data_IF_954976351832
#
_entry.id   IF_954976351832
#
_cell.length_a   1.000
_cell.length_b   1.000
_cell.length_c   1.000
_cell.angle_alpha   90.00
_cell.angle_beta   90.00
_cell.angle_gamma   90.00
#
_symmetry.space_group_name_H-M   'P 1'
#
loop_
_entity.id
_entity.type
_entity.pdbx_description
1 polymer ?
#
# COMPACT_ATOMS: atom_id res chain seq x y z
N UNK A 1 -29.62 -56.41 51.64
CA UNK A 1 -30.19 -55.89 50.65
C UNK A 1 -29.91 -54.70 50.30
N UNK A 2 -29.02 -55.01 48.60
CA UNK A 2 -28.82 -53.85 47.94
C UNK A 2 -28.64 -52.59 48.19
N UNK A 3 -27.10 -52.26 48.33
CA UNK A 3 -26.54 -52.25 46.72
C UNK A 3 -25.84 -50.49 46.32
N UNK A 4 -24.90 -49.66 46.62
CA UNK A 4 -24.70 -48.75 45.53
C UNK A 4 -25.27 -47.75 45.16
N UNK A 5 -24.30 -46.60 45.20
CA UNK A 5 -23.85 -45.34 44.63
C UNK A 5 -22.62 -44.98 44.56
N UNK A 6 -21.90 -46.01 43.59
CA UNK A 6 -20.46 -45.47 42.90
C UNK A 6 -20.60 -43.80 42.16
N UNK A 7 -19.65 -43.03 42.34
CA UNK A 7 -19.07 -42.11 42.05
C UNK A 7 -18.94 -42.54 40.62
N UNK A 8 -19.49 -41.87 39.32
CA UNK A 8 -19.07 -41.91 38.55
C UNK A 8 -18.39 -40.55 37.78
N UNK A 9 -16.91 -41.04 37.35
CA UNK A 9 -16.11 -39.99 37.18
C UNK A 9 -16.43 -39.71 35.58
N UNK A 10 -16.91 -37.93 35.75
CA UNK A 10 -17.09 -37.34 34.18
C UNK A 10 -15.94 -36.47 33.98
N UNK A 11 -14.50 -37.35 33.41
CA UNK A 11 -13.39 -36.16 32.52
C UNK A 11 -13.41 -35.59 31.71
N UNK A 12 -14.19 -34.41 31.44
CA UNK A 12 -14.36 -33.95 30.42
C UNK A 12 -13.04 -33.12 29.83
N UNK A 13 -11.49 -33.81 28.91
CA UNK A 13 -10.71 -33.25 28.76
C UNK A 13 -11.34 -32.27 27.81
N UNK A 14 -11.49 -30.76 27.64
CA UNK A 14 -11.44 -29.83 27.34
C UNK A 14 -10.35 -29.43 26.50
N UNK A 15 -10.11 -29.81 24.82
CA UNK A 15 -8.89 -29.61 24.16
C UNK A 15 -9.08 -28.07 24.16
N UNK A 16 -8.18 -27.14 24.85
CA UNK A 16 -8.32 -25.41 24.74
C UNK A 16 -6.80 -25.79 22.97
N UNK A 17 -7.91 -25.20 22.34
CA UNK A 17 -6.64 -25.07 20.89
C UNK A 17 -6.62 -23.76 21.21
N UNK A 18 -5.30 -23.51 21.55
CA UNK A 18 -4.50 -22.22 21.09
C UNK A 18 -4.75 -21.09 19.68
N UNK A 19 -6.37 -20.47 20.10
CA UNK A 19 -6.41 -19.63 18.96
C UNK A 19 -5.61 -18.30 19.17
N UNK A 20 -4.67 -17.99 18.11
CA UNK A 20 -4.26 -17.40 17.84
C UNK A 20 -4.80 -15.31 18.37
N UNK A 21 -4.07 -14.53 18.71
CA UNK A 21 -4.39 -13.49 19.31
C UNK A 21 -5.43 -12.75 18.63
N UNK A 22 -6.00 -11.76 19.36
CA UNK A 22 -7.33 -11.26 19.47
C UNK A 22 -7.26 -10.18 18.01
N UNK A 23 -7.75 -11.09 17.12
CA UNK A 23 -7.46 -10.28 15.80
C UNK A 23 -8.79 -9.26 16.05
N UNK A 24 -8.20 -7.93 15.56
CA UNK A 24 -8.91 -6.54 15.60
C UNK A 24 -10.47 -6.69 15.50
N UNK A 25 -11.51 -7.06 16.13
CA UNK A 25 -12.61 -7.39 16.09
C UNK A 25 -14.35 -6.33 15.51
N UNK A 26 -13.22 -5.03 15.35
CA UNK A 26 -13.64 -4.22 14.32
C UNK A 26 -13.41 -4.19 13.11
N UNK A 27 -12.83 -4.55 12.37
CA UNK A 27 -12.14 -4.56 11.03
C UNK A 27 -13.17 -5.76 10.75
N UNK A 28 -13.99 -4.86 8.97
CA UNK A 28 -14.90 -5.33 8.48
C UNK A 28 -13.82 -5.93 7.03
N UNK A 29 -13.32 -6.98 6.78
CA UNK A 29 -12.58 -7.21 5.76
C UNK A 29 -13.46 -7.96 4.97
N UNK A 30 -12.64 -8.88 3.31
CA UNK A 30 -13.67 -9.60 2.83
C UNK A 30 -14.14 -9.43 1.77
N UNK A 31 -14.77 -9.67 0.90
CA UNK A 31 -15.79 -8.78 -0.53
C UNK A 31 -16.95 -8.33 -0.03
N UNK A 32 -17.57 -9.14 0.79
CA UNK A 32 -18.93 -8.32 1.04
C UNK A 32 -19.07 -8.09 3.33
N UNK A 33 -17.95 -6.73 3.59
CA UNK A 33 -17.95 -6.42 5.09
C UNK A 33 -19.24 -5.72 5.22
N UNK A 34 -19.83 -6.26 6.56
CA UNK A 34 -20.65 -5.40 7.08
C UNK A 34 -20.22 -3.76 7.95
N UNK A 35 -20.70 -2.80 6.78
CA UNK A 35 -20.39 -1.66 7.36
C UNK A 35 -21.08 -0.98 8.49
N UNK A 36 -20.42 0.02 9.30
CA UNK A 36 -21.05 0.52 10.58
C UNK A 36 -22.05 1.40 9.74
N UNK A 37 -22.71 2.00 10.90
CA UNK A 37 -23.49 3.39 10.70
C UNK A 37 -22.63 4.31 11.01
N UNK A 38 -22.47 5.65 9.86
CA UNK A 38 -21.52 6.81 9.99
C UNK A 38 -21.40 7.41 11.56
N UNK A 39 -20.45 7.93 11.71
CA UNK A 39 -20.11 8.50 12.87
C UNK A 39 -18.99 9.56 12.94
N UNK A 40 -20.00 10.24 13.49
CA UNK A 40 -18.86 12.25 13.41
C UNK A 40 -18.75 12.21 15.02
N UNK A 41 -17.80 12.75 15.52
CA UNK A 41 -17.08 13.20 16.17
C UNK A 41 -16.67 14.47 16.13
N UNK A 42 -16.80 15.60 17.42
CA UNK A 42 -16.16 16.50 17.17
C UNK A 42 -14.62 16.87 17.31
N UNK A 43 -14.39 15.53 17.96
CA UNK A 43 -12.62 15.38 17.98
C UNK A 43 -12.42 14.61 17.27
N UNK A 44 -11.21 14.38 16.37
CA UNK A 44 -10.81 12.67 16.29
C UNK A 44 -10.48 12.11 16.77
N UNK A 45 -10.77 10.77 17.06
CA UNK A 45 -9.69 10.20 18.07
C UNK A 45 -8.64 9.93 17.57
N UNK A 46 -7.82 10.50 17.94
CA UNK A 46 -5.99 10.20 17.37
C UNK A 46 -5.24 9.63 18.17
N UNK A 47 -4.77 8.17 18.58
CA UNK A 47 -3.60 7.65 18.85
C UNK A 47 -2.54 7.65 17.85
N UNK A 48 -1.41 8.85 18.29
CA UNK A 48 -0.47 8.78 17.78
C UNK A 48 0.01 7.85 18.19
N UNK A 49 1.26 6.70 17.65
CA UNK A 49 2.31 5.84 17.44
C UNK A 49 3.49 6.34 17.72
N UNK A 50 4.32 6.16 19.65
CA UNK A 50 5.66 7.16 19.06
C UNK A 50 6.61 6.39 18.80
N UNK A 51 7.12 6.82 17.51
CA UNK A 51 8.54 5.96 16.76
C UNK A 51 9.56 5.60 18.06
N UNK A 52 9.89 4.73 17.71
CA UNK A 52 11.36 3.78 18.46
C UNK A 52 12.09 3.69 17.07
N UNK A 53 13.23 3.07 17.79
CA UNK A 53 14.42 2.33 16.89
C UNK A 53 14.02 0.88 17.18
N UNK A 54 14.05 -0.03 15.84
CA UNK A 54 14.10 -1.68 15.92
C UNK A 54 15.28 -2.21 17.01
N UNK A 55 16.49 -1.71 17.39
CA UNK A 55 17.28 -2.17 18.07
C UNK A 55 18.10 -3.64 17.53
N UNK A 56 18.14 -4.78 18.75
CA UNK A 56 17.96 -5.70 17.66
C UNK A 56 17.04 -6.40 17.49
N UNK A 57 15.66 -5.94 17.69
CA UNK A 57 14.32 -6.91 17.51
C UNK A 57 14.26 -6.48 15.72
N UNK A 58 13.51 -7.62 15.40
CA UNK A 58 13.19 -7.24 13.69
C UNK A 58 11.49 -7.91 13.33
N UNK A 59 11.17 -7.77 12.84
CA UNK A 59 9.05 -8.11 12.45
C UNK A 59 9.32 -9.36 12.40
N UNK A 60 7.91 -10.38 12.34
CA UNK A 60 7.97 -11.28 13.01
C UNK A 60 6.93 -11.99 11.69
N UNK A 61 7.83 -12.91 11.05
CA UNK A 61 6.64 -13.70 10.16
C UNK A 61 6.76 -15.10 10.22
N UNK A 62 5.53 -15.98 9.46
CA UNK A 62 5.37 -17.17 9.57
C UNK A 62 6.19 -18.10 10.14
N UNK A 63 6.53 -19.25 10.33
CA UNK A 63 6.99 -20.51 10.64
C UNK A 63 7.50 -20.76 9.44
N UNK A 64 8.91 -21.01 9.16
CA UNK A 64 9.51 -21.59 7.60
C UNK A 64 9.76 -20.40 7.33
N UNK A 65 9.95 -19.31 7.45
CA UNK A 65 10.34 -17.64 6.60
C UNK A 65 11.22 -16.87 7.37
N UNK A 66 12.29 -16.13 6.77
CA UNK A 66 13.55 -15.68 7.57
C UNK A 66 13.35 -13.88 7.08
N UNK A 67 13.26 -13.25 8.06
CA UNK A 67 13.52 -11.52 7.50
C UNK A 67 14.64 -11.43 7.83
N UNK A 68 15.24 -10.39 6.89
CA UNK A 68 16.73 -9.49 7.24
C UNK A 68 16.72 -7.89 6.88
N UNK A 69 17.44 -7.48 6.94
CA UNK A 69 17.24 -6.16 6.40
C UNK A 69 18.36 -6.34 5.71
N UNK A 70 17.89 -5.84 3.94
CA UNK A 70 18.87 -5.96 3.69
C UNK A 70 19.70 -3.97 3.12
N UNK A 71 18.49 -3.12 3.43
CA UNK A 71 19.04 -1.64 3.20
C UNK A 71 19.04 -1.23 4.57
N UNK A 72 19.60 0.02 5.08
CA UNK A 72 19.40 0.50 6.15
C UNK A 72 19.74 1.97 5.74
N UNK A 73 19.45 3.16 6.49
CA UNK A 73 20.08 4.70 6.66
C UNK A 73 19.75 4.92 5.05
N UNK A 74 18.24 4.55 4.50
CA UNK A 74 17.37 5.36 3.36
C UNK A 74 17.10 6.58 3.53
N UNK A 75 16.67 6.98 2.59
CA UNK A 75 16.06 8.63 2.82
C UNK A 75 14.67 8.35 2.70
N UNK A 76 14.25 7.69 3.09
CA UNK A 76 12.64 7.81 3.21
C UNK A 76 12.24 6.40 1.86
N UNK A 77 12.36 5.05 2.20
CA UNK A 77 12.04 4.45 1.16
C UNK A 77 11.13 4.23 1.13
N UNK A 78 10.03 4.01 -0.37
CA UNK A 78 8.70 4.24 -0.36
C UNK A 78 8.24 3.13 -1.47
N UNK A 79 8.43 2.83 -2.69
CA UNK A 79 8.30 1.25 -3.45
C UNK A 79 9.54 0.91 -3.78
N UNK A 80 9.96 -0.62 -4.41
CA UNK A 80 10.63 -1.02 -4.80
C UNK A 80 10.42 -1.62 -5.72
N UNK A 81 11.54 -2.13 -7.10
CA UNK A 81 11.19 -2.56 -8.23
C UNK A 81 12.02 -3.64 -8.47
N UNK A 82 11.95 -4.99 -8.61
CA UNK A 82 13.43 -5.77 -8.52
C UNK A 82 13.09 -6.20 -10.97
N UNK A 83 14.59 -5.49 -10.91
CA UNK A 83 15.03 -5.60 -12.08
C UNK A 83 15.10 -7.12 -13.04
N UNK A 84 15.54 -7.41 -14.09
CA UNK A 84 15.29 -8.70 -14.78
C UNK A 84 16.70 -9.47 -13.89
N UNK A 85 17.74 -8.61 -13.81
CA UNK A 85 19.08 -8.84 -12.99
C UNK A 85 18.77 -9.25 -11.68
N UNK A 86 17.75 -9.26 -11.08
CA UNK A 86 17.77 -9.30 -9.73
C UNK A 86 18.43 -7.93 -8.67
N UNK A 87 18.54 -7.07 -9.51
CA UNK A 87 19.00 -5.56 -8.68
C UNK A 87 17.65 -5.10 -7.92
N UNK A 88 17.68 -4.44 -7.18
CA UNK A 88 16.76 -4.30 -6.59
C UNK A 88 16.95 -2.08 -6.62
N UNK A 89 15.74 -1.83 -7.36
CA UNK A 89 15.34 0.09 -7.18
C UNK A 89 14.70 0.29 -5.96
N UNK A 90 14.97 1.20 -5.27
CA UNK A 90 14.59 1.89 -4.07
C UNK A 90 13.98 3.32 -4.35
N UNK A 91 12.78 4.04 -4.38
CA UNK A 91 12.63 4.73 -4.39
C UNK A 91 12.82 5.70 -3.21
N UNK A 92 13.56 7.13 -3.54
CA UNK A 92 13.61 7.78 -1.90
C UNK A 92 13.14 9.10 -2.15
N UNK A 93 11.72 9.24 -1.27
CA UNK A 93 11.12 10.35 -1.18
C UNK A 93 9.73 11.09 -0.78
N UNK A 94 9.76 11.89 -0.25
CA UNK A 94 8.72 12.93 0.48
C UNK A 94 8.28 13.80 -0.50
N UNK A 95 7.16 14.33 -0.56
CA UNK A 95 6.66 15.44 -1.36
C UNK A 95 5.15 16.08 -0.63
N UNK A 96 4.38 16.72 -1.40
CA UNK A 96 3.31 17.76 -1.27
C UNK A 96 4.11 18.44 -0.79
N UNK A 97 2.89 19.67 -1.19
CA UNK A 97 2.86 21.24 -0.95
C UNK A 97 1.54 21.37 -0.85
N UNK A 98 0.58 20.86 -0.18
CA UNK A 98 -1.32 21.55 -0.11
C UNK A 98 -0.84 22.10 1.13
N UNK A 99 -1.46 23.43 1.12
CA UNK A 99 -1.91 24.10 1.90
C UNK A 99 -2.81 23.68 3.19
N UNK A 100 -2.59 24.09 4.34
CA UNK A 100 -4.03 23.08 5.51
C UNK A 100 -4.92 24.20 5.48
N UNK A 101 -6.75 23.25 5.36
CA UNK A 101 -8.01 24.22 5.09
C UNK A 101 -8.26 24.12 6.39
N UNK A 102 -8.29 23.77 7.58
CA UNK A 102 -9.24 23.71 8.80
C UNK A 102 -8.11 23.32 10.11
N UNK A 103 -8.39 24.56 11.25
CA UNK A 103 -7.40 24.26 12.25
C UNK A 103 -6.93 23.22 12.69
N UNK A 104 -8.12 22.29 12.28
CA UNK A 104 -7.63 20.79 12.67
C UNK A 104 -6.98 20.24 11.98
N UNK A 105 -6.83 20.46 10.84
CA UNK A 105 -5.56 19.71 10.15
C UNK A 105 -4.40 19.77 10.01
N UNK A 106 -4.44 21.61 11.28
CA UNK A 106 -2.82 21.72 11.20
C UNK A 106 -2.38 20.95 12.39
N UNK A 107 -3.56 21.05 13.39
CA UNK A 107 -3.01 19.88 14.80
C UNK A 107 -3.02 18.66 14.56
N UNK A 108 -3.71 17.97 13.49
CA UNK A 108 -3.48 16.49 13.02
C UNK A 108 -2.31 16.86 12.10
N UNK A 109 -1.92 17.31 11.31
CA UNK A 109 -0.46 17.33 10.77
C UNK A 109 1.07 17.66 11.79
N UNK A 110 0.62 18.13 12.80
CA UNK A 110 1.86 18.47 13.82
C UNK A 110 1.79 16.82 14.39
N UNK A 111 0.48 16.62 14.74
CA UNK A 111 0.46 15.13 15.48
C UNK A 111 0.84 14.15 14.20
N UNK A 112 0.63 13.62 13.21
CA UNK A 112 1.02 13.01 12.19
C UNK A 112 2.89 13.32 12.10
N UNK A 113 2.98 14.57 12.01
CA UNK A 113 4.87 14.46 12.06
C UNK A 113 5.26 14.21 13.47
N UNK A 114 4.89 14.00 14.14
CA UNK A 114 5.73 13.09 15.26
C UNK A 114 5.74 11.91 15.28
N UNK A 115 4.26 11.01 14.08
CA UNK A 115 4.52 9.42 14.24
C UNK A 115 5.26 9.21 12.56
N UNK A 116 6.22 10.40 12.26
CA UNK A 116 7.31 10.01 10.87
C UNK A 116 8.40 10.12 11.16
N UNK A 117 8.82 9.78 10.29
CA UNK A 117 10.44 9.82 10.25
C UNK A 117 10.91 11.12 10.17
N UNK A 118 12.05 11.51 10.83
CA UNK A 118 12.80 12.92 10.82
C UNK A 118 13.63 13.13 9.94
N UNK A 119 14.20 11.42 9.09
CA UNK A 119 15.61 12.05 8.21
C UNK A 119 14.57 12.74 6.64
N UNK A 120 15.32 13.58 6.76
CA UNK A 120 15.20 14.76 5.00
C UNK A 120 14.76 13.13 3.35
N UNK A 121 13.92 13.67 3.19
CA UNK A 121 13.28 12.63 1.33
C UNK A 121 14.77 12.86 0.82
N UNK A 122 15.03 11.59 0.00
CA UNK A 122 16.40 11.77 -0.56
C UNK A 122 16.24 12.17 -2.29
N UNK A 123 14.93 11.98 -2.83
CA UNK A 123 14.25 12.67 -4.23
C UNK A 123 15.26 11.80 -5.08
N UNK A 124 15.77 10.72 -4.94
CA UNK A 124 16.63 9.55 -5.71
C UNK A 124 15.97 8.20 -6.38
N UNK A 125 16.65 7.40 -6.70
CA UNK A 125 16.49 6.08 -6.79
C UNK A 125 17.99 5.70 -6.16
N UNK A 126 17.57 4.35 -5.20
CA UNK A 126 18.76 3.82 -5.27
C UNK A 126 18.86 2.20 -5.02
N UNK A 127 19.96 1.90 -6.09
CA UNK A 127 20.39 0.35 -6.35
C UNK A 127 20.76 -0.73 -5.40
N UNK A 128 20.10 -1.46 -4.97
CA UNK A 128 20.89 -2.48 -4.47
C UNK A 128 21.32 -4.12 -5.09
N UNK A 129 22.65 -4.34 -4.67
CA UNK A 129 22.68 -5.51 -5.78
C UNK A 129 23.10 -6.35 -5.00
N UNK A 130 23.14 -7.42 -5.04
CA UNK A 130 23.59 -8.84 -4.25
C UNK A 130 24.26 -9.35 -5.70
N UNK A 131 25.40 -9.38 -5.45
CA UNK A 131 26.51 -10.20 -6.42
C UNK A 131 26.48 -11.48 -6.73
N UNK A 132 26.48 -12.09 -5.78
CA UNK A 132 27.09 -13.80 -5.80
C UNK A 132 25.44 -14.67 -5.04
N UNK A 133 24.71 -13.81 -5.17
CA UNK A 133 23.25 -14.42 -4.67
C UNK A 133 23.08 -14.77 -3.48
N UNK A 134 23.65 -14.56 -2.47
CA UNK A 134 24.00 -15.28 -1.19
C UNK A 134 22.77 -14.56 0.17
N UNK A 135 22.07 -13.45 -0.37
CA UNK A 135 21.18 -12.65 0.12
C UNK A 135 21.93 -11.57 1.08
N UNK A 136 22.69 -11.39 0.57
CA UNK A 136 23.56 -10.33 1.54
C UNK A 136 23.71 -9.27 0.11
N UNK A 137 23.32 -8.15 0.06
CA UNK A 137 23.79 -7.16 -0.75
C UNK A 137 24.59 -6.01 -0.54
N UNK A 138 25.92 -6.56 -1.48
CA UNK A 138 27.43 -5.86 -1.42
C UNK A 138 27.21 -4.84 -2.12
N UNK A 139 25.92 -3.84 -2.97
CA UNK A 139 26.58 -3.10 -3.13
C UNK A 139 25.09 -1.58 -3.13
N UNK A 140 25.06 -0.61 -2.58
CA UNK A 140 24.14 -0.08 -2.35
C UNK A 140 24.89 1.68 -3.34
N UNK A 141 24.27 1.86 -4.03
CA UNK A 141 24.43 3.47 -4.55
C UNK A 141 22.88 4.13 -5.22
N UNK A 142 23.60 5.27 -5.90
CA UNK A 142 22.56 6.03 -6.21
C UNK A 142 22.38 5.81 -7.78
N UNK A 143 21.25 5.22 -8.14
CA UNK A 143 21.04 5.25 -9.81
C UNK A 143 21.01 6.64 -10.00
N UNK A 144 20.52 7.12 -9.23
CA UNK A 144 19.91 8.61 -10.28
C UNK A 144 19.15 9.21 -9.34
N UNK A 145 19.48 10.80 -9.16
CA UNK A 145 19.31 11.91 -8.10
C UNK A 145 18.59 13.04 -8.96
N UNK A 146 18.52 13.77 -7.80
CA UNK A 146 17.57 15.45 -8.46
C UNK A 146 16.45 14.74 -8.82
N UNK A 147 15.26 13.99 -8.39
CA UNK A 147 14.17 13.61 -8.68
C UNK A 147 13.34 14.34 -7.74
N UNK A 148 11.83 14.50 -8.03
CA UNK A 148 11.00 15.43 -7.54
C UNK A 148 9.95 14.34 -6.67
N UNK A 149 10.21 13.74 -5.82
CA UNK A 149 9.46 13.17 -5.11
C UNK A 149 9.44 12.02 -5.55
N UNK A 150 10.25 11.14 -5.77
CA UNK A 150 9.99 9.82 -6.64
C UNK A 150 9.10 9.12 -6.14
N UNK A 151 8.13 8.05 -6.30
CA UNK A 151 7.27 6.94 -5.70
C UNK A 151 7.04 5.82 -6.56
N UNK A 152 6.15 5.83 -7.48
CA UNK A 152 5.88 4.70 -8.49
C UNK A 152 7.33 4.50 -9.35
N UNK A 153 7.31 3.02 -9.92
CA UNK A 153 8.30 2.65 -10.39
C UNK A 153 8.11 1.36 -11.52
N UNK A 154 8.27 1.35 -12.27
CA UNK A 154 7.81 0.30 -13.70
C UNK A 154 9.65 0.11 -14.57
N UNK A 155 9.32 -1.12 -14.68
CA UNK A 155 10.41 -1.55 -16.23
C UNK A 155 9.72 -2.01 -16.89
N UNK A 156 10.01 -1.82 -18.28
CA UNK A 156 9.50 -2.13 -19.58
C UNK A 156 10.00 -1.43 -20.91
N UNK A 157 10.74 -2.80 -21.75
CA UNK A 157 10.77 -2.26 -22.86
C UNK A 157 12.50 -1.35 -22.92
N UNK A 158 13.03 -2.03 -21.93
CA UNK A 158 14.43 -1.36 -21.64
C UNK A 158 14.43 0.05 -20.97
N UNK A 159 13.42 0.22 -20.53
CA UNK A 159 13.42 1.44 -19.95
C UNK A 159 12.98 1.62 -18.19
N UNK A 160 13.68 2.50 -17.54
CA UNK A 160 12.90 2.53 -16.33
C UNK A 160 12.14 3.88 -16.64
N UNK A 161 10.50 3.38 -15.54
CA UNK A 161 9.36 4.31 -15.93
C UNK A 161 9.62 4.79 -14.01
N UNK A 162 9.72 6.47 -13.71
CA UNK A 162 9.74 7.17 -12.59
C UNK A 162 8.31 7.69 -12.48
N UNK A 163 7.32 7.67 -11.85
CA UNK A 163 6.33 8.54 -11.18
C UNK A 163 6.73 9.31 -10.14
N UNK A 164 7.48 10.58 -10.69
CA UNK A 164 7.50 11.62 -10.07
C UNK A 164 6.03 12.36 -9.28
N UNK A 165 6.22 13.16 -7.96
CA UNK A 165 4.76 13.54 -7.93
C UNK A 165 4.15 14.48 -9.09
N UNK A 166 5.32 15.15 -9.81
CA UNK A 166 4.30 16.31 -10.93
C UNK A 166 4.75 15.74 -12.66
N UNK A 167 5.35 14.87 -12.61
CA UNK A 167 5.75 14.02 -13.69
C UNK A 167 5.50 12.52 -13.94
N UNK A 168 5.54 11.79 -15.15
CA UNK A 168 6.08 10.77 -15.35
C UNK A 168 7.55 10.88 -15.76
N UNK A 169 8.32 10.22 -15.45
CA UNK A 169 9.60 10.53 -16.61
C UNK A 169 10.48 9.16 -16.26
N UNK A 170 11.48 8.92 -17.29
CA UNK A 170 12.12 7.52 -17.85
C UNK A 170 13.33 7.70 -17.87
N UNK A 171 14.32 7.10 -17.41
CA UNK A 171 16.02 6.42 -17.90
C UNK A 171 15.44 5.06 -19.48
N UNK A 172 16.55 5.33 -20.35
CA UNK A 172 17.26 3.95 -20.35
C UNK A 172 18.08 3.18 -19.76
N UNK A 173 17.61 2.10 -19.82
CA UNK A 173 18.56 1.11 -18.92
C UNK A 173 19.02 -0.14 -19.76
N UNK A 174 20.29 -0.50 -19.52
CA UNK A 174 21.30 -1.69 -19.92
C UNK A 174 21.00 -2.64 -18.54
N UNK A 175 20.95 -3.77 -19.04
CA UNK A 175 20.85 -4.73 -17.62
C UNK A 175 22.34 -4.58 -17.02
N UNK A 176 22.16 -4.94 -15.74
CA UNK A 176 23.75 -4.39 -14.85
C UNK A 176 24.12 -3.23 -14.98
N UNK A 177 23.53 -2.28 -15.76
CA UNK A 177 23.61 -0.82 -15.33
C UNK A 177 23.67 -0.57 -13.98
N UNK A 178 24.47 0.09 -13.35
CA UNK A 178 24.48 0.50 -11.65
C UNK A 178 23.67 2.10 -11.55
N UNK A 179 24.14 3.08 -12.49
CA UNK A 179 23.56 4.34 -12.66
C UNK A 179 23.66 4.89 -14.18
N UNK A 180 22.24 5.57 -13.84
CA UNK A 180 21.14 6.52 -14.80
C UNK A 180 22.32 6.76 -15.85
N UNK A 181 22.67 6.64 -17.32
CA UNK A 181 23.17 7.55 -18.05
C UNK A 181 23.26 9.60 -18.33
N UNK A 182 22.02 9.23 -17.79
CA UNK A 182 21.81 11.15 -17.25
C UNK A 182 20.74 11.79 -17.20
N UNK A 183 19.80 12.67 -17.28
CA UNK A 183 18.67 13.42 -16.47
C UNK A 183 17.79 12.07 -17.12
N UNK A 184 16.63 12.32 -16.28
CA UNK A 184 15.56 11.77 -17.37
C UNK A 184 15.36 12.25 -18.77
N UNK A 185 14.43 11.44 -19.15
CA UNK A 185 13.75 11.68 -19.98
C UNK A 185 12.24 12.06 -19.65
N UNK A 186 11.08 13.30 -19.76
CA UNK A 186 9.83 13.48 -19.34
C UNK A 186 9.33 12.73 -20.47
N UNK A 187 7.94 11.76 -20.02
CA UNK A 187 7.10 11.06 -20.45
C UNK A 187 6.17 12.41 -20.48
N UNK A 188 5.60 12.39 -19.68
CA UNK A 188 3.90 13.10 -19.20
C UNK A 188 4.17 14.03 -18.08
N UNK A 189 3.46 15.28 -18.33
CA UNK A 189 3.22 16.09 -16.88
C UNK A 189 1.87 15.41 -16.26
N UNK A 190 2.21 15.46 -14.23
CA UNK A 190 1.39 14.79 -14.11
C UNK A 190 0.45 15.65 -13.02
N UNK A 191 -0.52 15.81 -12.45
CA UNK A 191 -1.11 16.47 -11.75
C UNK A 191 -0.81 16.78 -10.34
N UNK A 192 -0.15 18.10 -9.81
CA UNK A 192 0.92 18.71 -8.78
C UNK A 192 0.36 19.80 -8.48
N UNK A 193 -0.52 20.44 -8.65
CA UNK A 193 -0.35 21.76 -8.67
C UNK A 193 -1.08 21.71 -6.91
N UNK A 194 -1.88 21.30 -6.31
CA UNK A 194 -2.03 21.69 -5.08
C UNK A 194 -1.39 20.41 -4.44
N UNK A 195 -1.21 18.94 -4.92
CA UNK A 195 -0.86 17.94 -4.71
C UNK A 195 -0.78 17.32 -2.98
N UNK A 196 -2.27 17.13 -2.59
CA UNK A 196 -2.42 16.08 -1.45
C UNK A 196 -1.95 15.24 -1.18
N UNK A 197 -2.95 14.28 -2.00
CA UNK A 197 -2.37 13.26 -2.05
C UNK A 197 -0.99 13.11 -3.37
N UNK A 198 -0.14 13.62 -2.84
CA UNK A 198 1.37 13.55 -4.06
C UNK A 198 1.99 12.16 -4.28
N UNK A 199 1.41 11.04 -3.63
CA UNK A 199 2.08 9.70 -4.37
C UNK A 199 1.52 9.67 -5.83
N UNK A 200 2.37 9.39 -6.53
CA UNK A 200 1.84 8.32 -8.00
C UNK A 200 1.83 7.02 -7.97
N UNK A 201 1.87 6.14 -8.24
CA UNK A 201 2.12 4.85 -8.26
C UNK A 201 1.94 4.81 -9.65
N UNK A 202 2.30 3.27 -10.37
CA UNK A 202 3.00 3.21 -11.15
C UNK A 202 2.80 1.61 -11.77
N UNK A 203 2.22 1.12 -12.84
CA UNK A 203 2.24 -0.04 -13.42
C UNK A 203 2.44 -0.39 -15.00
N UNK A 204 3.17 -1.06 -15.74
CA UNK A 204 3.15 -1.29 -16.77
C UNK A 204 2.30 -2.76 -17.13
N UNK A 205 1.59 -2.54 -18.18
CA UNK A 205 1.47 -3.39 -18.96
C UNK A 205 2.32 -4.10 -19.21
N UNK A 206 1.71 -5.43 -19.48
CA UNK A 206 2.81 -6.41 -20.04
C UNK A 206 3.61 -6.64 -21.24
N UNK A 207 3.28 -5.83 -22.33
CA UNK A 207 3.97 -5.83 -23.16
C UNK A 207 4.52 -4.56 -23.19
N UNK A 208 4.58 -3.39 -22.29
CA UNK A 208 5.36 -2.15 -22.02
C UNK A 208 4.54 -1.04 -22.72
N UNK A 209 3.38 -1.49 -23.35
CA UNK A 209 3.29 0.00 -24.51
C UNK A 209 1.94 0.86 -23.27
N UNK A 210 1.46 -0.10 -22.92
CA UNK A 210 0.53 1.30 -21.65
C UNK A 210 1.15 1.34 -20.54
N UNK A 211 1.10 2.44 -19.48
CA UNK A 211 2.13 2.74 -18.44
C UNK A 211 0.60 3.12 -17.33
N UNK A 212 0.01 2.69 -16.16
CA UNK A 212 -0.89 2.66 -15.21
C UNK A 212 -0.55 3.86 -14.49
N UNK A 213 -1.07 4.82 -14.06
CA UNK A 213 -0.53 5.90 -13.19
C UNK A 213 -1.54 6.33 -12.25
N UNK A 214 -1.39 6.22 -10.62
CA UNK A 214 -2.34 6.19 -9.85
C UNK A 214 -2.48 7.49 -9.58
N UNK A 215 -3.67 8.36 -9.26
CA UNK A 215 -3.45 9.75 -8.68
C UNK A 215 -4.45 10.08 -7.78
N UNK A 216 -4.12 10.61 -6.60
CA UNK A 216 -4.62 10.81 -5.83
C UNK A 216 -5.85 11.89 -5.61
N UNK A 217 -6.46 12.24 -4.67
CA UNK A 217 -7.55 13.25 -4.49
C UNK A 217 -6.89 14.58 -4.40
N UNK A 218 -7.09 15.87 -4.42
CA UNK A 218 -6.68 17.00 -3.49
C UNK A 218 -7.53 17.03 -2.00
N UNK A 219 -8.45 16.14 -2.02
CA UNK A 219 -9.15 16.49 -0.54
C UNK A 219 -9.87 15.18 -0.22
N UNK A 220 -9.95 15.31 1.24
CA UNK A 220 -11.40 13.90 1.82
C UNK A 220 -12.21 13.82 1.11
N UNK A 221 -13.25 14.36 1.34
CA UNK A 221 -14.70 14.62 0.74
C UNK A 221 -14.98 16.15 -0.22
N UNK A 222 -13.78 16.86 -1.28
CA UNK A 222 -14.13 17.76 -1.98
C UNK A 222 -14.16 19.12 -1.34
N UNK A 223 -13.56 18.92 -0.36
CA UNK A 223 -13.82 20.45 0.52
C UNK A 223 -13.17 21.63 0.00
N UNK A 224 -11.62 21.25 -1.20
CA UNK A 224 -10.92 22.27 -1.90
C UNK A 224 -11.93 22.58 -3.02
N UNK A 225 -13.12 22.12 -3.20
CA UNK A 225 -14.25 22.28 -4.50
C UNK A 225 -13.80 21.07 -5.48
N UNK A 226 -14.92 21.21 -6.43
CA UNK A 226 -14.30 20.16 -7.23
C UNK A 226 -13.95 20.35 -8.70
N UNK A 227 -13.27 21.69 -8.79
CA UNK A 227 -12.35 22.30 -9.64
C UNK A 227 -11.24 22.28 -9.37
N UNK A 228 -10.68 21.50 -8.40
CA UNK A 228 -9.19 20.76 -7.95
C UNK A 228 -9.38 19.29 -7.82
N UNK A 229 -10.14 18.37 -7.65
CA UNK A 229 -10.57 17.54 -8.39
C UNK A 229 -10.56 17.04 -9.84
N UNK A 230 -10.32 17.96 -10.59
CA UNK A 230 -10.22 17.43 -11.99
C UNK A 230 -8.62 16.52 -12.13
N UNK A 231 -8.91 15.65 -12.91
CA UNK A 231 -7.60 14.53 -13.07
C UNK A 231 -7.17 14.12 -11.64
N UNK A 232 -8.12 14.12 -10.81
CA UNK A 232 -7.42 13.32 -9.67
C UNK A 232 -8.53 12.27 -9.51
N UNK A 233 -8.19 11.31 -8.15
CA UNK A 233 -8.74 10.46 -7.73
C UNK A 233 -9.04 9.17 -8.72
N UNK A 234 -8.56 9.11 -9.57
CA UNK A 234 -8.55 8.38 -11.12
C UNK A 234 -6.77 6.98 -11.06
N UNK A 235 -7.25 6.24 -11.73
CA UNK A 235 -5.89 5.87 -12.68
C UNK A 235 -5.79 6.28 -14.33
N UNK A 236 -4.87 6.99 -15.00
CA UNK A 236 -4.48 7.11 -16.22
C UNK A 236 -4.12 6.08 -16.28
N UNK A 237 -4.75 6.08 -17.87
CA UNK A 237 -3.98 4.77 -18.93
C UNK A 237 -2.91 5.89 -19.93
N UNK A 238 -1.41 5.85 -19.83
CA UNK A 238 -0.49 6.57 -20.53
C UNK A 238 -0.13 5.52 -21.65
N UNK A 239 0.44 6.07 -22.99
CA UNK A 239 0.90 5.11 -24.27
C UNK A 239 2.60 5.64 -23.71
N UNK A 240 3.14 4.37 -23.41
CA UNK A 240 4.69 4.74 -23.01
C UNK A 240 5.67 5.35 -23.96
N UNK A 241 5.17 5.41 -25.14
CA UNK A 241 6.36 6.06 -26.15
C UNK A 241 5.74 7.82 -26.88
N UNK A 242 5.12 7.92 -26.36
CA UNK A 242 3.93 9.08 -26.84
C UNK A 242 3.37 10.00 -25.96
N UNK A 243 3.12 9.77 -24.25
CA UNK A 243 2.57 10.54 -23.31
C UNK A 243 1.76 10.65 -23.32
N UNK A 244 0.59 10.33 -24.28
CA UNK A 244 -0.93 10.28 -24.85
C UNK A 244 -1.34 9.85 -23.64
N UNK A 245 -2.23 10.08 -22.75
CA UNK A 245 -2.77 9.64 -21.90
C UNK A 245 -4.72 10.22 -21.61
N UNK A 246 -5.00 8.79 -21.13
CA UNK A 246 -6.49 9.45 -20.45
C UNK A 246 -7.17 8.80 -19.82
N UNK A 247 -8.21 8.96 -18.51
CA UNK A 247 -8.67 8.33 -17.43
C UNK A 247 -9.02 6.94 -17.64
N UNK A 248 -8.17 6.02 -17.25
CA UNK A 248 -8.34 5.01 -17.38
C UNK A 248 -9.33 4.18 -16.26
N UNK A 249 -9.60 4.94 -15.13
CA UNK A 249 -10.69 4.28 -14.27
C UNK A 249 -11.24 5.58 -13.21
N UNK A 250 -12.23 6.15 -12.04
CA UNK A 250 -12.25 7.31 -11.79
C UNK A 250 -12.74 6.72 -10.68
N UNK A 251 -13.17 7.87 -9.39
CA UNK A 251 -13.73 7.36 -8.56
C UNK A 251 -12.91 6.85 -7.40
N UNK A 252 -11.41 6.20 -7.56
CA UNK A 252 -10.53 5.74 -6.75
C UNK A 252 -9.79 6.85 -5.90
N UNK A 253 -10.27 7.03 -4.85
CA UNK A 253 -10.00 7.83 -3.59
C UNK A 253 -8.44 8.50 -4.00
N UNK A 254 -7.24 7.48 -3.21
CA UNK A 254 -6.33 7.20 -3.28
C UNK A 254 -5.40 5.88 -3.78
N UNK A 255 -5.75 5.64 -5.21
CA UNK A 255 -4.71 4.73 -5.22
C UNK A 255 -3.32 4.29 -5.01
N UNK A 256 -2.46 4.07 -4.36
CA UNK A 256 -1.66 4.26 -3.89
C UNK A 256 -0.80 3.37 -4.41
N UNK A 257 -1.05 2.40 -4.73
CA UNK A 257 0.08 1.10 -5.48
C UNK A 257 -1.34 0.35 -6.23
N UNK A 258 -0.08 0.17 -7.73
CA UNK A 258 -0.93 -0.79 -9.07
C UNK A 258 -0.05 -2.09 -9.23
N UNK A 259 -0.37 -3.09 -9.60
CA UNK A 259 -0.18 -3.97 -9.84
C UNK A 259 -0.39 -4.86 -11.34
N UNK A 260 -0.10 -5.32 -11.92
CA UNK A 260 -0.81 -6.57 -13.16
C UNK A 260 -0.71 -7.75 -12.24
N UNK A 261 -1.75 -8.34 -12.57
CA UNK A 261 -2.17 -9.64 -12.18
C UNK A 261 -1.43 -10.72 -13.25
N UNK A 262 0.04 -11.64 -12.69
CA UNK A 262 0.38 -12.49 -14.10
C UNK A 262 -0.45 -13.18 -15.12
N UNK A 263 -0.50 -13.41 -16.33
CA UNK A 263 -1.40 -14.14 -17.02
C UNK A 263 -2.81 -13.79 -17.18
N UNK A 264 -3.06 -13.00 -16.70
CA UNK A 264 -4.54 -12.49 -16.89
C UNK A 264 -4.26 -11.19 -17.34
N UNK A 265 -3.30 -10.67 -17.16
CA UNK A 265 -2.94 -9.39 -17.22
C UNK A 265 -4.02 -7.59 -16.60
N UNK A 266 -4.93 -8.61 -15.81
CA UNK A 266 -5.84 -7.68 -14.69
C UNK A 266 -4.90 -6.48 -14.47
N UNK A 267 -4.97 -5.16 -14.29
CA UNK A 267 -4.56 -4.46 -13.47
C UNK A 267 -5.32 -4.53 -12.19
N UNK A 268 -4.79 -4.32 -11.03
CA UNK A 268 -5.30 -4.42 -9.51
C UNK A 268 -4.79 -3.10 -8.45
N UNK A 269 -5.67 -2.75 -7.65
CA UNK A 269 -5.05 -1.34 -7.33
C UNK A 269 -5.45 -1.69 -5.88
N UNK A 270 -4.85 -0.95 -4.75
CA UNK A 270 -5.51 -0.66 -3.25
C UNK A 270 -5.35 1.01 -3.38
N UNK A 271 -6.36 1.17 -2.74
CA UNK A 271 -6.80 2.48 -2.46
C UNK A 271 -7.10 3.36 -0.91
N UNK A 272 -6.68 3.94 -0.59
CA UNK A 272 -6.79 5.03 1.13
C UNK A 272 -8.19 5.41 0.69
N UNK A 273 -9.30 5.09 1.71
CA UNK A 273 -10.41 5.86 1.31
C UNK A 273 -10.61 6.87 2.47
N UNK A 274 -11.77 7.72 2.34
CA UNK A 274 -12.32 8.83 3.25
C UNK A 274 -12.37 8.81 4.49
N UNK A 275 -11.67 9.97 5.12
CA UNK A 275 -11.68 10.07 6.54
C UNK A 275 -13.09 10.81 7.30
N UNK A 276 -13.24 10.75 8.47
CA UNK A 276 -14.01 11.29 9.05
C UNK A 276 -15.28 10.96 9.05
N UNK A 277 -15.73 9.80 8.91
CA UNK A 277 -17.18 8.70 9.34
C UNK A 277 -17.21 7.53 10.30
N UNK A 278 -15.89 7.48 11.16
CA UNK A 278 -15.95 6.88 12.29
C UNK A 278 -14.47 6.19 12.52
N UNK A 279 -13.81 5.62 13.21
CA UNK A 279 -12.73 4.63 12.93
C UNK A 279 -12.94 3.46 12.56
N UNK A 280 -14.53 2.90 12.42
CA UNK A 280 -14.36 1.85 11.07
C UNK A 280 -15.23 1.73 9.87
N UNK A 281 -14.99 3.09 9.63
CA UNK A 281 -15.72 3.76 7.91
C UNK A 281 -14.78 4.58 7.47
N UNK A 282 -14.47 4.58 6.41
CA UNK A 282 -14.93 3.64 5.10
C UNK A 282 -13.74 3.08 5.21
N UNK A 283 -13.65 1.71 4.52
CA UNK A 283 -12.69 0.40 4.31
C UNK A 283 -11.69 1.04 2.99
N UNK A 284 -10.77 0.86 4.13
CA UNK A 284 -9.80 0.90 2.64
C UNK A 284 -9.82 -0.84 1.63
N UNK A 285 -9.41 -0.65 0.39
CA UNK A 285 -9.95 -1.87 -0.36
C UNK A 285 -8.74 -2.10 -1.12
N UNK A 286 -8.94 -3.50 -2.02
CA UNK A 286 -8.39 -4.09 -2.75
C UNK A 286 -8.75 -4.17 -3.85
N UNK A 287 -8.75 -4.15 -5.31
CA UNK A 287 -10.17 -3.84 -6.53
C UNK A 287 -9.14 -4.63 -7.72
N UNK A 288 -9.94 -5.19 -8.70
CA UNK A 288 -9.18 -5.06 -10.02
C UNK A 288 -9.83 -3.71 -10.82
N UNK A 289 -9.01 -2.92 -11.49
CA UNK A 289 -9.25 -1.71 -11.97
C UNK A 289 -9.79 -2.13 -13.99
N UNK A 290 -10.96 -1.47 -13.75
CA UNK A 290 -11.83 -1.82 -15.19
C UNK A 290 -11.79 -0.33 -15.60
N UNK A 291 -11.35 -0.55 -17.35
CA UNK A 291 -11.79 0.27 -18.15
C UNK A 291 -13.15 1.52 -18.25
N UNK A 292 -13.25 2.47 -18.09
CA UNK A 292 -14.18 3.78 -17.59
C UNK A 292 -15.00 3.23 -16.63
N UNK A 293 -14.49 2.61 -15.35
CA UNK A 293 -15.30 2.37 -14.57
C UNK A 293 -15.13 3.68 -13.27
N UNK A 294 -16.14 3.72 -12.64
CA UNK A 294 -16.15 4.72 -11.49
C UNK A 294 -16.80 3.87 -10.32
N UNK A 295 -15.84 4.04 -9.21
CA UNK A 295 -15.39 3.32 -7.73
C UNK A 295 -16.39 4.72 -6.64
N UNK A 296 -17.02 5.60 -6.92
CA UNK A 296 -17.72 6.02 -6.19
C UNK A 296 -17.16 7.45 -5.25
N UNK A 297 -16.11 7.29 -5.25
CA UNK A 297 -15.58 8.69 -4.95
C UNK A 297 -16.16 10.20 -5.96
N UNK A 298 -16.18 11.12 -5.14
CA UNK A 298 -16.24 11.39 -3.98
C UNK A 298 -18.20 11.05 -3.11
N UNK A 299 -18.97 11.03 -4.53
CA UNK A 299 -20.25 10.63 -3.98
C UNK A 299 -20.44 9.72 -3.31
N UNK A 300 -19.91 8.04 -3.51
CA UNK A 300 -20.66 7.17 -2.65
C UNK A 300 -18.91 6.63 -2.06
N UNK A 301 -19.37 5.35 -1.49
CA UNK A 301 -18.22 4.41 -0.68
C UNK A 301 -18.89 2.96 -1.17
N UNK A 302 -18.27 2.43 -1.22
CA UNK A 302 -18.06 0.72 -0.97
C UNK A 302 -19.47 0.76 -2.21
N UNK A 303 -19.46 0.69 -3.65
CA UNK A 303 -20.40 0.76 -4.10
C UNK A 303 -21.35 2.26 -3.88
N UNK A 304 -22.48 2.11 -3.86
CA UNK A 304 -23.67 2.67 -3.72
C UNK A 304 -24.40 4.17 -2.60
N UNK A 305 -23.65 3.05 -1.27
CA UNK A 305 -23.84 3.74 -0.43
C UNK A 305 -23.41 5.85 -0.86
N UNK A 306 -24.80 6.23 -0.60
CA UNK A 306 -23.92 7.67 -0.35
C UNK A 306 -23.23 8.50 0.37
N UNK A 307 -22.40 9.47 0.34
CA UNK A 307 -21.86 10.18 1.25
C UNK A 307 -22.61 11.19 0.82
N UNK A 308 -23.32 12.14 1.98
CA UNK A 308 -24.21 12.98 2.17
C UNK A 308 -22.97 14.62 2.56
N UNK A 309 -21.89 14.44 2.57
CA UNK A 309 -20.85 15.28 2.41
C UNK A 309 -20.33 15.72 1.04
N UNK A 310 -19.94 14.94 0.09
CA UNK A 310 -19.86 15.51 -1.30
C UNK A 310 -20.93 17.15 -1.64
N UNK A 311 -20.27 17.55 -2.13
CA UNK A 311 -21.34 19.02 -2.45
C UNK A 311 -20.69 19.73 -4.11
N UNK A 312 -21.66 19.41 -4.67
CA UNK A 312 -22.65 19.34 -5.13
C UNK A 312 -23.24 17.87 -5.64
N UNK A 313 -24.21 17.23 -4.40
CA UNK A 313 -24.64 15.64 -4.79
C UNK A 313 -24.75 15.60 -5.81
N UNK A 314 -24.55 13.89 -6.69
CA UNK A 314 -24.34 13.87 -8.46
C UNK A 314 -25.38 11.99 -8.04
N UNK A 315 -26.78 11.89 -7.91
CA UNK A 315 -27.42 10.95 -7.75
C UNK A 315 -27.05 9.56 -8.57
N UNK A 316 -26.48 10.25 -10.28
CA UNK A 316 -26.30 9.81 -11.15
C UNK A 316 -24.81 8.81 -11.43
N UNK A 317 -24.17 9.91 -10.56
CA UNK A 317 -22.84 8.98 -10.30
C UNK A 317 -23.11 7.63 -9.31
N UNK A 318 -23.61 8.22 -8.09
CA UNK A 318 -23.90 7.17 -7.41
C UNK A 318 -24.24 5.89 -8.04
N UNK A 319 -25.44 6.28 -8.59
CA UNK A 319 -26.11 4.86 -9.44
C UNK A 319 -25.19 4.22 -10.36
N UNK A 320 -24.36 4.91 -10.85
CA UNK A 320 -23.17 4.08 -12.21
C UNK A 320 -21.79 3.44 -10.61
N UNK A 321 -21.83 3.94 -9.56
CA UNK A 321 -20.51 3.25 -8.93
C UNK A 321 -20.39 1.94 -8.51
N UNK A 322 -19.89 1.44 -8.77
CA UNK A 322 -19.62 0.03 -8.74
C UNK A 322 -18.44 -0.13 -7.73
N UNK A 323 -19.03 -1.37 -6.56
CA UNK A 323 -18.88 -2.07 -5.50
C UNK A 323 -16.99 -2.70 -5.64
N UNK A 324 -15.87 -1.95 -5.08
CA UNK A 324 -14.81 -2.52 -5.12
C UNK A 324 -14.48 -4.07 -4.47
N UNK A 325 -13.68 -5.18 -4.70
CA UNK A 325 -13.78 -6.11 -4.34
C UNK A 325 -13.34 -7.03 -3.45
N UNK A 326 -12.79 -6.49 -2.63
CA UNK A 326 -12.15 -6.73 -1.58
C UNK A 326 -12.02 -5.55 -0.14
N UNK A 327 -12.57 -5.93 1.01
CA UNK A 327 -12.29 -4.37 1.85
C UNK A 327 -10.84 -5.00 2.55
N UNK A 328 -9.53 -4.48 2.82
CA UNK A 328 -8.87 -4.65 4.00
C UNK A 328 -8.98 -4.12 5.23
N UNK A 329 -9.90 -3.23 5.40
CA UNK A 329 -10.37 -2.78 6.78
C UNK A 329 -10.10 -1.36 6.70
N UNK A 330 -10.85 -0.56 7.67
CA UNK A 330 -11.19 0.83 7.70
C UNK A 330 -9.54 1.66 7.85
N UNK A 331 -8.85 2.55 7.53
CA UNK A 331 -7.50 2.79 7.94
C UNK A 331 -6.66 2.36 8.38
N UNK A 332 -6.49 1.17 7.45
CA UNK A 332 -5.33 0.64 7.30
C UNK A 332 -3.93 0.95 6.70
N UNK A 333 -4.29 2.26 5.69
CA UNK A 333 -3.25 2.55 4.95
C UNK A 333 -2.39 2.19 4.02
N UNK A 334 -3.15 1.19 3.15
CA UNK A 334 -2.53 0.31 2.42
C UNK A 334 -1.99 0.88 1.20
N UNK A 335 -0.73 0.75 1.02
CA UNK A 335 0.60 1.00 0.32
C UNK A 335 1.17 0.73 -0.79
N UNK A 336 1.09 -0.67 -0.49
CA UNK A 336 1.99 -1.57 -1.54
C UNK A 336 1.06 -2.70 -1.88
N UNK A 337 0.96 -3.39 -2.90
CA UNK A 337 0.70 -3.92 -3.42
C UNK A 337 1.01 -4.86 -4.58
N UNK A 338 1.74 -6.29 -4.19
CA UNK A 338 1.91 -7.67 -5.35
C UNK A 338 1.50 -8.85 -5.29
N UNK A 339 1.66 -9.03 -6.60
CA UNK A 339 0.92 -10.87 -6.76
C UNK A 339 2.31 -11.60 -6.32
N UNK A 340 1.75 -12.69 -5.51
CA UNK A 340 2.67 -13.96 -5.30
C UNK A 340 2.68 -14.76 -6.44
N UNK A 341 3.95 -15.37 -6.40
CA UNK A 341 4.24 -16.98 -6.97
C UNK A 341 4.44 -17.89 -6.64
N UNK A 342 4.36 -19.27 -7.03
CA UNK A 342 4.74 -20.79 -6.41
C UNK A 342 5.85 -20.58 -5.59
N UNK A 343 7.19 -19.71 -5.69
CA UNK A 343 8.30 -19.61 -5.31
C UNK A 343 7.92 -19.34 -4.27
N UNK A 344 6.93 -18.64 -3.40
CA UNK A 344 6.44 -17.82 -2.36
C UNK A 344 6.12 -18.94 -0.97
N UNK A 345 6.23 -19.98 -1.76
CA UNK A 345 5.05 -21.69 -1.18
C UNK A 345 3.94 -21.82 -1.00
N UNK A 346 3.51 -23.05 -0.93
CA UNK A 346 2.27 -23.48 -1.02
C UNK A 346 1.34 -22.52 -0.21
N UNK A 347 1.40 -22.44 1.23
CA UNK A 347 0.45 -21.18 1.57
C UNK A 347 0.51 -19.83 0.62
N UNK A 348 1.52 -19.55 0.26
CA UNK A 348 1.08 -18.00 -0.04
C UNK A 348 1.43 -18.18 -1.77
N UNK A 349 1.31 -19.02 -2.77
CA UNK A 349 1.73 -19.49 -3.68
C UNK A 349 0.52 -18.76 -4.90
N UNK A 350 -0.56 -18.21 -4.51
CA UNK A 350 -1.83 -17.90 -5.60
C UNK A 350 -2.46 -17.10 -4.20
N UNK A 351 -2.31 -15.65 -4.62
CA UNK A 351 -2.98 -14.53 -3.73
C UNK A 351 -1.81 -13.07 -4.34
N UNK A 352 -1.99 -11.95 -3.06
CA UNK A 352 -1.41 -10.82 -3.34
C UNK A 352 -0.94 -10.32 -1.78
N UNK A 353 0.50 -9.96 -1.80
CA UNK A 353 1.17 -9.28 -0.52
C UNK A 353 0.13 -7.98 -0.44
N UNK A 354 -0.14 -7.51 0.74
CA UNK A 354 0.08 -5.90 0.84
C UNK A 354 0.44 -5.07 2.11
N UNK A 355 1.26 -4.00 2.24
CA UNK A 355 1.78 -3.32 2.77
C UNK A 355 0.56 -2.43 3.68
N UNK A 356 0.51 -2.63 4.74
CA UNK A 356 -0.57 -1.70 5.68
C UNK A 356 0.46 -0.79 6.31
N UNK A 357 0.42 0.56 5.95
CA UNK A 357 1.45 1.83 6.50
C UNK A 357 0.50 1.94 8.16
N UNK A 358 -0.21 1.52 8.35
CA UNK A 358 -0.80 1.90 9.64
C UNK A 358 -1.69 3.21 9.77
N UNK A 359 -2.72 3.30 10.86
CA UNK A 359 -3.58 3.91 10.84
C UNK A 359 -2.95 4.96 12.05
N UNK A 360 -3.67 6.39 11.67
CA UNK A 360 -2.85 7.53 12.73
C UNK A 360 -4.91 8.24 13.34
N UNK A 361 -5.52 8.06 13.06
CA UNK A 361 -6.80 8.30 13.72
C UNK A 361 -8.29 7.44 13.75
N UNK A 362 -7.20 7.03 15.06
CA UNK A 362 -8.10 6.03 15.92
C UNK A 362 -7.34 5.72 17.00
N UNK A 363 -8.39 5.30 17.98
CA UNK A 363 -7.83 4.98 19.39
C UNK A 363 -7.30 3.27 19.81
N UNK A 364 -7.72 2.78 18.75
CA UNK A 364 -7.07 1.64 18.55
C UNK A 364 -6.32 1.74 17.19
N UNK A 365 -4.81 1.36 17.44
CA UNK A 365 -4.13 1.69 16.49
C UNK A 365 -4.39 0.25 15.26
N UNK A 366 -4.65 0.22 14.17
CA UNK A 366 -4.88 -0.47 12.85
C UNK A 366 -3.44 -0.78 11.69
N UNK A 367 -3.57 -2.18 10.91
CA UNK A 367 -2.21 -1.81 10.19
C UNK A 367 -1.33 -2.17 10.77
N UNK A 368 -0.05 -1.69 10.10
CA UNK A 368 2.05 -2.06 10.70
C UNK A 368 1.70 -2.95 9.99
N UNK A 369 2.03 -3.48 9.32
CA UNK A 369 2.14 -4.92 9.10
C UNK A 369 2.30 -5.06 7.63
N UNK A 370 3.13 -6.45 6.99
CA UNK A 370 1.98 -7.13 5.73
C UNK A 370 0.83 -8.00 5.47
N UNK A 371 0.02 -7.89 4.82
CA UNK A 371 -0.79 -9.16 4.99
C UNK A 371 -0.72 -9.95 3.60
N UNK A 372 -1.34 -11.33 3.49
CA UNK A 372 -1.60 -11.62 2.23
C UNK A 372 -3.19 -12.10 2.25
N UNK A 373 -3.52 -11.45 0.70
CA UNK A 373 -4.75 -11.99 0.73
C UNK A 373 -4.66 -13.39 -0.18
N UNK A 374 -5.72 -14.33 0.52
CA UNK A 374 -5.63 -15.28 -0.70
C UNK A 374 -6.35 -15.39 -1.90
N UNK A 375 -6.23 -15.80 -2.93
CA UNK A 375 -6.71 -15.82 -4.29
C UNK A 375 -7.47 -17.22 -4.90
N UNK A 376 -8.36 -16.93 -5.63
CA UNK A 376 -8.76 -18.50 -5.93
C UNK A 376 -9.55 -17.59 -7.52
N UNK A 377 -8.95 -18.87 -8.57
CA UNK A 377 -9.60 -18.31 -9.95
C UNK A 377 -9.40 -16.89 -10.39
N UNK A 378 -9.06 -16.45 -9.67
CA UNK A 378 -8.65 -15.08 -10.65
C UNK A 378 -9.03 -13.84 -9.65
N UNK A 379 -9.42 -14.41 -8.62
CA UNK A 379 -10.34 -13.58 -7.62
C UNK A 379 -9.98 -13.71 -5.80
N UNK A 380 -9.85 -12.45 -5.00
CA UNK A 380 -9.67 -12.84 -3.55
C UNK A 380 -10.42 -13.35 -3.13
N UNK A 381 -10.16 -14.57 -2.09
CA UNK A 381 -10.84 -15.46 -1.37
C UNK A 381 -10.51 -15.76 0.18
N UNK A 382 -11.30 -15.97 1.07
CA UNK A 382 -11.10 -15.86 2.41
C UNK A 382 -10.42 -14.97 3.11
N UNK A 383 -9.95 -14.79 4.17
CA UNK A 383 -9.74 -13.92 5.16
C UNK A 383 -8.11 -13.91 4.86
N UNK A 384 -7.79 -12.55 5.00
CA UNK A 384 -6.09 -12.24 4.85
C UNK A 384 -5.54 -12.58 5.91
N UNK A 385 -4.29 -13.03 5.59
CA UNK A 385 -3.22 -14.03 7.06
C UNK A 385 -1.94 -12.85 6.57
N UNK A 386 -2.08 -12.72 8.63
CA UNK A 386 -0.82 -11.24 8.70
C UNK A 386 0.60 -12.79 8.48
N UNK A 387 1.41 -11.56 7.89
CA UNK A 387 2.43 -12.20 6.82
C UNK A 387 4.01 -11.87 7.36
N UNK A 388 3.85 -10.16 7.56
CA UNK A 388 5.01 -9.57 8.23
C UNK A 388 4.30 -8.48 9.30
N UNK A 389 4.38 -8.90 10.89
CA UNK A 389 4.25 -8.35 11.57
C UNK A 389 5.14 -7.59 12.84
N UNK A 390 4.89 -6.70 13.98
CA UNK A 390 5.54 -6.38 14.84
C UNK A 390 6.10 -5.27 14.60
N UNK A 391 5.99 -4.35 13.16
CA UNK A 391 6.50 -2.85 12.91
C UNK A 391 5.57 -1.48 14.25
N UNK A 392 4.45 -2.54 15.02
CA UNK A 392 4.34 -1.72 16.13
C UNK A 392 4.23 -2.76 16.93
N UNK A 393 4.31 -2.97 18.60
CA UNK A 393 5.32 -3.51 19.13
C UNK A 393 3.57 -3.40 20.22
N UNK A 394 3.99 -4.34 21.43
CA UNK A 394 2.94 -4.47 22.48
C UNK A 394 2.90 -3.26 23.47
N UNK A 395 4.36 -2.93 23.52
CA UNK A 395 4.48 -1.47 23.89
C UNK A 395 4.03 0.08 23.49
N UNK A 396 3.03 -0.57 22.30
CA UNK A 396 2.52 0.65 22.11
C UNK A 396 3.36 1.75 21.00
N UNK A 397 4.57 1.15 20.81
CA UNK A 397 5.72 2.06 19.94
C UNK A 397 5.54 1.64 18.82
N UNK A 398 5.77 2.22 17.66
CA UNK A 398 5.84 2.18 16.53
C UNK A 398 7.56 2.08 15.90
N UNK A 399 8.01 0.84 15.57
CA UNK A 399 9.68 0.51 14.60
C UNK A 399 9.53 0.34 13.63
N UNK A 400 8.59 0.72 12.74
CA UNK A 400 8.41 0.90 11.04
C UNK A 400 7.05 0.67 10.36
N UNK A 401 6.63 1.44 9.74
CA UNK A 401 5.61 1.15 8.61
C UNK A 401 5.83 0.95 7.24
N UNK A 402 5.52 -0.54 6.60
CA UNK A 402 5.19 -1.18 5.65
C UNK A 402 4.70 -0.32 4.57
N UNK A 403 5.49 -0.04 3.30
CA UNK A 403 4.67 0.87 2.20
C UNK A 403 4.30 -0.19 1.36
N UNK A 404 5.94 -0.19 -0.01
CA UNK A 404 5.93 -0.84 -0.96
C UNK A 404 6.04 -2.46 -0.73
N UNK A 405 5.45 -2.75 -1.24
CA UNK A 405 5.83 -4.51 -1.42
C UNK A 405 6.27 -5.03 -3.08
N UNK A 406 7.26 -5.79 -2.60
CA UNK A 406 7.43 -6.06 -4.41
C UNK A 406 8.03 -7.95 -4.10
N UNK A 407 7.54 -8.50 -5.03
CA UNK A 407 8.05 -10.33 -5.01
C UNK A 407 8.66 -10.17 -5.77
N UNK A 408 10.07 -10.42 -5.38
CA UNK A 408 11.20 -11.53 -6.43
C UNK A 408 10.69 -12.53 -6.90
N UNK A 409 11.44 -12.78 -8.36
CA UNK A 409 10.88 -13.77 -9.19
C UNK A 409 11.36 -15.29 -8.62
N UNK A 410 12.17 -14.51 -7.72
CA UNK A 410 13.44 -15.98 -6.75
C UNK A 410 12.58 -16.48 -5.45
N UNK A 411 11.49 -15.80 -5.42
CA UNK A 411 10.80 -16.36 -3.83
C UNK A 411 10.80 -15.70 -2.61
N UNK A 412 11.37 -14.18 -3.10
CA UNK A 412 11.35 -13.42 -1.62
C UNK A 412 10.55 -12.02 -1.40
N UNK A 413 9.81 -11.79 -0.76
CA UNK A 413 8.83 -10.32 -0.58
C UNK A 413 10.32 -9.72 -0.19
N UNK A 414 10.06 -8.31 -0.64
CA UNK A 414 10.55 -7.37 -0.16
C UNK A 414 9.95 -6.42 0.16
N UNK A 415 10.11 -5.12 0.96
CA UNK A 415 9.16 -4.58 2.31
C UNK A 415 9.93 -3.56 2.39
N UNK A 416 9.49 -2.13 1.18
CA UNK A 416 10.34 -0.86 2.19
C UNK A 416 9.61 -0.54 3.47
N UNK A 417 10.39 0.42 4.44
CA UNK A 417 9.76 0.90 5.74
C UNK A 417 10.62 2.09 5.66
N UNK A 418 9.33 3.03 5.62
CA UNK A 418 9.78 4.67 5.45
C UNK A 418 9.88 5.22 6.48
N UNK A 419 9.52 4.61 7.78
CA UNK A 419 9.54 5.22 9.13
C UNK A 419 11.32 4.57 9.52
N UNK A 420 11.44 3.77 9.40
CA UNK A 420 12.33 2.78 10.46
C UNK A 420 13.64 2.94 8.64
N UNK A 421 13.30 3.68 7.89
CA UNK A 421 14.46 3.98 6.66
C UNK A 421 14.96 2.76 6.00
N UNK A 422 14.43 1.07 5.80
CA UNK A 422 15.36 0.06 5.91
C UNK A 422 14.06 -0.02 4.52
N UNK A 423 14.68 -1.10 4.20
CA UNK A 423 14.55 -2.33 2.89
C UNK A 423 14.55 -3.77 3.62
N UNK A 424 13.31 -4.75 4.23
CA UNK A 424 13.67 -5.62 4.65
C UNK A 424 13.10 -6.92 3.34
N UNK A 425 14.01 -8.06 3.66
CA UNK A 425 13.91 -8.76 2.49
C UNK A 425 13.20 -10.33 3.47
N UNK A 426 12.36 -10.83 3.06
CA UNK A 426 11.66 -11.88 3.64
C UNK A 426 11.62 -13.34 2.58
N UNK A 427 12.19 -14.56 2.89
CA UNK A 427 12.90 -15.63 1.88
C UNK A 427 12.22 -16.82 2.90
N UNK A 428 11.91 -17.88 2.40
CA UNK A 428 11.77 -19.15 3.21
C UNK A 428 12.71 -19.71 3.66
N UNK A 429 12.81 -20.32 4.66
CA UNK A 429 13.83 -21.30 5.19
C UNK A 429 13.76 -23.03 4.22
N UNK A 430 15.00 -23.09 3.91
CA UNK A 430 15.45 -24.04 2.72
C UNK A 430 15.63 -25.24 3.94
#
# INVERSE_FOLDING_TARGET
MKTSSTLTLLSAALLLTACGGEGDKTQARGPDPKLPEQQSSLLPSMKIAEPAPWGEQKPKVPEGYSITAIATDLAIPRQTLVLPNGDILVAEGRGGSAAKLKPKDVIASLIKAEGNTKVKGGNRLTLLRDADGDGTYELKTVFADNLNAPYGLAFANGKLYVANQDALVSFDYADGQTKAGGPPTKVTDLPAQINHHWTKSLAASEDGRQLYVGIGSNSNVTERGMEVEIDRAMVWQIDAATGAHKPYATGLRNPTALTIQPGSGQLWTVVNERDELGPDLVPDYLTSVREGAFYGWPYSYWGQNVDPRAQPQNPAKVAAAIKPDYSLGSHVAALGVDFSIPQMGEKFADGVFVGEHGSWNRDNPVGYKVIFVPFSNGKPSGEPVDFATGFRGDDGKTRGRPVGVTVDPKGALIIADDLANTVWRVTRNQ
#
